data_IF_224382956780
#
_entry.id   IF_224382956780
#
_cell.length_a   1.000
_cell.length_b   1.000
_cell.length_c   1.000
_cell.angle_alpha   90.00
_cell.angle_beta   90.00
_cell.angle_gamma   90.00
#
_symmetry.space_group_name_H-M   'P 1'
#
loop_
_entity.id
_entity.type
_entity.pdbx_description
1 polymer ?
#
# COMPACT_ATOMS: atom_id res chain seq x y z
N UNK A 1 3.79 -15.62 -1.23
CA UNK A 1 3.09 -15.87 -2.50
C UNK A 1 2.44 -14.76 -2.59
N UNK A 2 3.00 -13.64 -3.30
CA UNK A 2 1.86 -12.72 -3.49
C UNK A 2 1.41 -13.11 -5.15
N UNK A 3 -0.08 -13.04 -5.10
CA UNK A 3 -0.85 -13.98 -6.12
C UNK A 3 -2.08 -12.92 -5.65
N UNK A 4 -2.58 -13.12 -6.56
CA UNK A 4 -4.81 -13.05 -6.92
C UNK A 4 -5.22 -14.11 -6.59
N UNK A 5 -5.82 -15.04 -5.19
CA UNK A 5 -6.46 -15.72 -5.53
C UNK A 5 -7.13 -16.12 -6.03
N UNK A 6 -7.79 -16.81 -6.85
CA UNK A 6 -9.34 -16.96 -7.37
C UNK A 6 -10.01 -17.80 -6.65
N UNK A 7 -9.46 -18.49 -5.82
CA UNK A 7 -10.39 -19.60 -4.85
C UNK A 7 -11.50 -18.56 -3.86
N UNK A 8 -12.78 -19.08 -3.58
CA UNK A 8 -13.43 -18.48 -2.96
C UNK A 8 -13.09 -19.49 -1.80
N UNK A 9 -12.70 -17.92 -0.42
CA UNK A 9 -12.90 -18.76 0.61
C UNK A 9 -13.76 -18.47 1.69
N UNK A 10 -14.59 -19.08 2.45
CA UNK A 10 -16.03 -18.66 3.76
C UNK A 10 -15.54 -18.56 4.94
N UNK A 11 -15.96 -17.96 5.67
CA UNK A 11 -15.64 -18.03 6.97
C UNK A 11 -15.67 -16.96 8.11
N UNK A 12 -15.84 -16.95 9.42
CA UNK A 12 -16.54 -15.85 10.28
C UNK A 12 -15.21 -15.05 10.51
N UNK A 13 -15.65 -13.57 11.16
CA UNK A 13 -14.13 -12.64 11.43
C UNK A 13 -15.01 -12.15 12.79
N UNK A 14 -14.59 -12.25 14.08
CA UNK A 14 -14.66 -12.03 15.06
C UNK A 14 -14.08 -10.73 15.70
N UNK A 15 -14.31 -9.74 16.15
CA UNK A 15 -14.20 -8.25 16.31
C UNK A 15 -13.34 -8.50 17.27
N UNK A 16 -12.15 -7.84 17.28
CA UNK A 16 -11.47 -7.78 18.90
C UNK A 16 -11.52 -6.44 19.36
N UNK A 17 -11.29 -6.19 20.68
CA UNK A 17 -10.97 -4.94 21.74
C UNK A 17 -10.20 -4.13 20.81
N UNK A 18 -9.36 -4.46 20.02
CA UNK A 18 -8.34 -3.64 19.40
C UNK A 18 -8.86 -2.83 18.08
N UNK A 19 -9.87 -3.32 17.56
CA UNK A 19 -10.82 -2.74 16.85
C UNK A 19 -10.27 -4.08 15.32
N UNK A 20 -8.97 -4.71 15.87
CA UNK A 20 -9.58 -5.82 14.46
C UNK A 20 -10.02 -6.65 14.51
N UNK A 21 -10.25 -7.81 13.12
CA UNK A 21 -10.83 -9.09 13.55
C UNK A 21 -9.58 -10.25 13.49
N UNK A 22 -10.50 -11.33 13.73
CA UNK A 22 -9.65 -12.28 13.99
C UNK A 22 -10.86 -13.61 12.52
N UNK A 23 -9.98 -13.98 11.68
CA UNK A 23 -10.92 -14.77 10.62
C UNK A 23 -11.07 -16.16 11.89
N UNK A 24 -12.06 -16.99 11.35
CA UNK A 24 -12.01 -18.59 12.23
C UNK A 24 -11.34 -19.59 11.35
N UNK A 25 -10.80 -18.92 9.60
CA UNK A 25 -9.70 -20.27 9.28
C UNK A 25 -8.81 -19.65 9.58
N UNK A 26 -7.72 -18.57 9.87
CA UNK A 26 -6.32 -18.24 10.58
C UNK A 26 -6.46 -17.25 11.78
N UNK A 27 -6.60 -18.17 12.70
CA UNK A 27 -6.26 -17.22 14.09
C UNK A 27 -5.15 -16.26 14.40
N UNK A 28 -4.43 -16.79 13.97
CA UNK A 28 -2.96 -16.42 14.14
C UNK A 28 -2.58 -14.51 12.94
N UNK A 29 -3.99 -14.63 12.36
CA UNK A 29 -4.12 -13.24 11.42
C UNK A 29 -5.00 -12.13 11.90
N UNK A 30 -4.40 -11.28 11.77
CA UNK A 30 -5.23 -9.37 12.36
C UNK A 30 -5.77 -9.47 10.81
N UNK A 31 -7.01 -9.00 10.70
CA UNK A 31 -7.67 -8.06 9.71
C UNK A 31 -7.90 -6.94 10.18
N UNK A 32 -7.91 -6.36 9.55
CA UNK A 32 -8.30 -4.53 9.26
C UNK A 32 -9.27 -4.36 8.38
N UNK A 33 -10.53 -4.28 8.89
CA UNK A 33 -12.00 -3.89 8.09
C UNK A 33 -12.33 -1.98 8.27
N UNK A 34 -12.04 -1.63 6.90
CA UNK A 34 -12.36 -0.44 6.23
C UNK A 34 -14.16 -0.43 5.89
N UNK A 35 -14.94 -0.40 6.70
CA UNK A 35 -16.41 -0.74 5.61
C UNK A 35 -16.93 -0.29 4.52
N UNK A 36 -17.16 -0.81 3.67
CA UNK A 36 -17.21 -0.57 1.79
C UNK A 36 -15.56 -0.20 1.17
N UNK A 37 -14.76 -0.36 2.14
CA UNK A 37 -13.49 0.28 1.31
C UNK A 37 -12.34 -0.94 1.39
N UNK A 38 -11.58 -1.15 2.32
CA UNK A 38 -11.26 -1.98 1.96
C UNK A 38 -10.77 -3.28 3.40
N UNK A 39 -10.22 -4.46 3.20
CA UNK A 39 -9.53 -5.32 4.13
C UNK A 39 -8.50 -5.53 4.02
N UNK A 40 -7.43 -5.06 4.94
CA UNK A 40 -6.17 -5.98 5.05
C UNK A 40 -5.89 -6.62 6.20
N UNK A 41 -5.06 -8.13 5.32
CA UNK A 41 -5.11 -8.61 6.51
C UNK A 41 -3.83 -9.29 6.42
N UNK A 42 -2.83 -8.92 7.81
CA UNK A 42 -1.37 -9.51 7.87
C UNK A 42 -1.98 -11.31 8.38
N UNK A 43 -1.37 -12.18 7.63
CA UNK A 43 -1.04 -13.19 7.77
C UNK A 43 -0.26 -14.32 7.95
N UNK A 44 0.10 -15.42 9.02
CA UNK A 44 1.13 -16.04 8.77
C UNK A 44 1.00 -17.30 7.78
N UNK A 45 1.96 -17.51 6.86
CA UNK A 45 1.84 -18.39 5.75
C UNK A 45 2.96 -19.11 6.16
N UNK A 46 2.72 -20.56 6.09
CA UNK A 46 3.66 -21.91 6.04
C UNK A 46 3.81 -22.31 4.66
N UNK A 47 5.03 -21.74 4.22
CA UNK A 47 5.49 -21.73 2.47
C UNK A 47 6.75 -22.64 2.48
N UNK A 48 6.74 -24.04 2.43
CA UNK A 48 8.09 -24.95 2.65
C UNK A 48 8.05 -25.20 3.37
N UNK A 49 7.89 -25.59 4.39
CA UNK A 49 7.93 -25.85 6.29
C UNK A 49 8.29 -24.38 6.66
N UNK A 50 8.36 -22.84 6.31
CA UNK A 50 9.00 -21.87 6.33
C UNK A 50 7.79 -20.77 6.61
N UNK A 51 7.58 -20.15 7.92
CA UNK A 51 6.75 -19.83 8.10
C UNK A 51 7.21 -18.20 7.79
N UNK A 52 6.12 -17.34 6.87
CA UNK A 52 6.19 -16.18 6.10
C UNK A 52 5.07 -15.01 6.84
N UNK A 53 5.15 -13.97 6.90
CA UNK A 53 4.14 -12.98 7.51
C UNK A 53 3.89 -12.41 5.78
N UNK A 54 2.63 -12.73 5.41
CA UNK A 54 1.81 -11.65 3.86
C UNK A 54 0.67 -10.71 4.54
N UNK A 55 1.02 -9.76 3.57
CA UNK A 55 -0.24 -9.33 3.46
C UNK A 55 -1.45 -9.26 2.39
N UNK A 56 -2.55 -9.54 2.97
CA UNK A 56 -3.46 -9.86 2.17
C UNK A 56 -4.57 -8.53 1.76
N UNK A 57 -4.56 -7.74 0.76
CA UNK A 57 -5.93 -6.73 0.78
C UNK A 57 -6.63 -7.29 -0.42
N UNK A 58 -7.94 -6.94 0.13
CA UNK A 58 -8.99 -6.84 -0.66
C UNK A 58 -10.02 -5.63 -1.02
N UNK A 59 -10.31 -5.40 -1.84
CA UNK A 59 -11.02 -4.26 -2.70
C UNK A 59 -11.86 -4.58 -2.71
N UNK A 60 -13.26 -4.11 -2.89
CA UNK A 60 -14.72 -4.53 -3.06
C UNK A 60 -14.91 -4.28 -4.63
N UNK A 61 -15.01 -5.63 -4.75
CA UNK A 61 -15.03 -5.10 -6.23
C UNK A 61 -16.30 -4.29 -6.79
N UNK A 62 -15.77 -3.18 -7.70
CA UNK A 62 -17.33 -2.35 -7.91
C UNK A 62 -17.54 -3.00 -9.84
N UNK A 63 -18.67 -3.22 -9.54
CA UNK A 63 -19.38 -3.88 -10.83
C UNK A 63 -19.45 -2.78 -12.03
N UNK A 64 -19.12 -1.36 -11.94
CA UNK A 64 -18.52 -0.34 -12.43
C UNK A 64 -17.91 -0.75 -13.65
N UNK A 65 -17.49 -0.23 -14.54
CA UNK A 65 -17.06 -0.40 -16.13
C UNK A 65 -15.47 1.27 -15.26
N UNK A 66 -14.81 0.97 -14.34
CA UNK A 66 -14.06 2.02 -14.64
C UNK A 66 -12.88 2.39 -15.41
N UNK A 67 -13.05 3.64 -15.81
CA UNK A 67 -12.46 4.06 -17.19
C UNK A 67 -10.83 4.42 -17.01
N UNK A 68 -10.16 4.76 -17.76
CA UNK A 68 -8.85 5.30 -17.40
C UNK A 68 -8.82 6.42 -16.87
N UNK A 69 -9.77 7.56 -17.17
CA UNK A 69 -10.33 8.98 -16.90
C UNK A 69 -10.66 8.90 -15.36
N UNK A 70 -11.12 7.74 -15.04
CA UNK A 70 -11.53 7.48 -13.57
C UNK A 70 -10.47 7.55 -12.62
N UNK A 71 -9.18 6.95 -13.26
CA UNK A 71 -8.03 6.51 -12.34
C UNK A 71 -6.89 7.58 -12.87
N UNK A 72 -7.34 8.40 -13.66
CA UNK A 72 -6.01 9.16 -14.03
C UNK A 72 -5.86 10.24 -12.92
N UNK A 73 -4.33 10.61 -12.87
CA UNK A 73 -3.73 11.48 -12.18
C UNK A 73 -2.41 11.01 -11.21
N UNK A 74 -2.06 11.68 -10.73
CA UNK A 74 -0.65 11.49 -9.93
C UNK A 74 -1.04 10.70 -8.41
N UNK A 75 -0.51 9.91 -8.19
CA UNK A 75 -0.60 9.47 -6.57
C UNK A 75 1.09 9.19 -6.07
N UNK A 76 1.07 9.41 -5.15
CA UNK A 76 2.29 9.19 -4.04
C UNK A 76 1.87 7.44 -3.60
N UNK A 77 2.83 6.58 -3.67
CA UNK A 77 3.10 5.02 -3.08
C UNK A 77 3.75 4.88 -1.89
N UNK A 78 3.36 4.07 -1.58
CA UNK A 78 4.86 3.03 -1.17
C UNK A 78 4.58 1.85 -1.44
N UNK A 79 5.99 1.33 -1.03
CA UNK A 79 5.64 -0.47 -1.57
C UNK A 79 6.60 -1.06 -0.78
N UNK A 80 6.29 -2.46 -1.09
CA UNK A 80 7.44 -3.62 -0.03
C UNK A 80 7.25 -4.41 -1.83
N UNK A 81 8.96 -4.89 -1.66
CA UNK A 81 9.35 -5.51 -3.13
C UNK A 81 10.06 -6.70 -2.55
N UNK A 82 10.17 -7.38 -3.31
CA UNK A 82 11.48 -8.88 -3.55
C UNK A 82 11.89 -8.41 -4.63
N UNK A 83 12.88 -8.04 -4.47
CA UNK A 83 13.69 -8.43 -6.25
C UNK A 83 14.80 -9.91 -6.66
N UNK A 84 14.03 -10.80 -5.77
CA UNK A 84 15.14 -11.78 -6.48
C UNK A 84 14.01 -12.68 -6.07
N UNK A 85 13.84 -14.19 -7.00
CA UNK A 85 13.35 -15.24 -6.70
C UNK A 85 12.56 -16.10 -5.61
N UNK A 86 14.08 -15.74 -4.40
CA UNK A 86 14.23 -16.57 -3.22
C UNK A 86 12.65 -15.29 -1.93
N UNK A 87 13.15 -14.12 -2.08
CA UNK A 87 12.67 -13.42 -1.18
C UNK A 87 12.55 -13.44 0.21
N UNK A 88 14.06 -14.03 0.67
CA UNK A 88 14.89 -14.40 1.00
C UNK A 88 16.00 -13.71 2.20
N UNK A 89 16.23 -13.10 3.49
CA UNK A 89 17.02 -12.54 3.62
C UNK A 89 18.61 -13.16 3.82
N UNK A 90 18.83 -13.75 3.37
CA UNK A 90 19.94 -14.10 2.40
C UNK A 90 20.56 -13.85 1.24
N UNK A 91 19.76 -13.98 0.38
CA UNK A 91 19.90 -13.59 -0.94
C UNK A 91 18.74 -12.32 -1.35
N UNK A 92 18.22 -11.88 -0.79
CA UNK A 92 17.46 -10.54 -1.38
C UNK A 92 16.16 -10.15 -0.63
N UNK A 93 16.34 -9.41 0.45
CA UNK A 93 15.47 -8.88 1.28
C UNK A 93 14.66 -7.82 0.92
N UNK A 94 13.57 -8.30 0.97
CA UNK A 94 12.05 -7.53 0.75
C UNK A 94 12.35 -5.94 1.16
N UNK A 95 12.93 -5.06 -0.03
CA UNK A 95 12.45 -3.71 -0.47
C UNK A 95 11.71 -2.83 0.07
N UNK A 96 11.72 -2.06 1.03
CA UNK A 96 10.27 -0.74 1.29
C UNK A 96 11.02 0.11 0.00
N UNK A 97 9.96 0.75 -0.82
CA UNK A 97 10.38 1.75 -1.64
C UNK A 97 9.02 2.97 -1.34
N UNK A 98 9.21 4.01 -1.65
CA UNK A 98 8.29 5.04 -2.20
C UNK A 98 8.70 6.06 -3.18
N UNK A 99 7.53 6.65 -3.54
CA UNK A 99 7.86 7.37 -5.06
C UNK A 99 6.45 7.99 -5.35
N UNK A 100 6.30 7.86 -6.84
CA UNK A 100 5.43 8.53 -7.38
C UNK A 100 4.79 7.89 -8.48
N UNK A 101 3.37 7.51 -8.93
CA UNK A 101 3.07 7.10 -10.12
C UNK A 101 2.00 7.98 -10.41
N UNK A 102 2.29 8.18 -12.22
CA UNK A 102 1.61 9.43 -12.44
C UNK A 102 0.56 8.38 -13.58
N UNK A 103 -0.45 7.94 -14.05
CA UNK A 103 -1.30 7.70 -14.65
C UNK A 103 -2.36 8.99 -15.78
N UNK A 104 -2.01 8.67 -17.25
CA UNK A 104 -2.92 9.51 -18.07
C UNK A 104 -4.07 8.80 -18.12
N UNK A 105 -4.96 10.10 -18.96
CA UNK A 105 -6.74 9.21 -19.32
C UNK A 105 -6.53 8.43 -20.47
N UNK A 106 -5.33 8.50 -20.92
CA UNK A 106 -5.05 7.30 -22.22
C UNK A 106 -4.51 5.83 -21.63
N UNK A 107 -3.97 5.70 -20.18
CA UNK A 107 -4.20 4.36 -19.73
C UNK A 107 -2.28 4.45 -19.32
N UNK A 108 -1.56 5.64 -20.33
CA UNK A 108 -0.01 5.49 -20.10
C UNK A 108 0.66 5.89 -18.46
N UNK A 109 1.10 5.11 -18.06
CA UNK A 109 1.80 5.01 -16.51
C UNK A 109 3.50 5.54 -16.62
N UNK A 110 3.56 6.36 -15.56
CA UNK A 110 4.91 6.67 -15.59
C UNK A 110 5.64 7.11 -14.00
N UNK A 111 6.23 6.06 -13.43
CA UNK A 111 7.03 5.68 -11.88
C UNK A 111 8.46 6.69 -12.10
N UNK A 112 8.20 7.07 -10.85
CA UNK A 112 9.79 7.61 -10.29
C UNK A 112 9.71 7.68 -8.96
N UNK A 113 10.79 6.50 -8.49
CA UNK A 113 11.23 5.71 -7.32
C UNK A 113 11.96 7.30 -6.59
N UNK A 114 12.00 7.07 -5.14
CA UNK A 114 12.53 8.07 -4.78
C UNK A 114 14.07 8.69 -5.30
N UNK A 115 14.63 7.81 -5.67
CA UNK A 115 16.47 8.09 -5.85
C UNK A 115 16.26 8.98 -7.24
N UNK A 116 15.29 8.80 -7.94
CA UNK A 116 14.68 9.83 -8.82
C UNK A 116 13.80 10.51 -9.34
N UNK A 117 13.42 10.79 -7.74
CA UNK A 117 12.22 12.24 -7.74
C UNK A 117 13.02 13.18 -8.14
N UNK A 118 12.37 13.90 -8.65
CA UNK A 118 12.47 15.52 -8.98
C UNK A 118 11.35 16.35 -8.90
N UNK A 119 11.03 17.51 -8.34
CA UNK A 119 9.66 18.57 -8.50
C UNK A 119 8.74 17.68 -9.17
N UNK A 120 8.61 17.52 -10.28
CA UNK A 120 8.21 16.97 -11.22
C UNK A 120 8.01 15.52 -11.35
N UNK A 121 7.26 14.88 -11.01
CA UNK A 121 6.77 13.33 -10.94
C UNK A 121 6.84 12.61 -12.12
N UNK A 122 6.56 13.55 -13.40
CA UNK A 122 6.48 12.74 -14.69
C UNK A 122 7.86 13.00 -15.68
N UNK A 123 8.44 13.90 -15.08
CA UNK A 123 9.57 14.13 -15.84
C UNK A 123 11.64 13.90 -14.65
N UNK A 124 11.25 12.74 -14.14
CA UNK A 124 12.33 12.43 -13.48
C UNK A 124 13.16 11.53 -14.30
N UNK A 125 14.44 11.31 -13.97
CA UNK A 125 15.26 10.75 -14.59
C UNK A 125 15.23 9.42 -13.87
N UNK A 126 15.57 8.27 -14.97
CA UNK A 126 15.87 6.90 -14.77
C UNK A 126 14.25 6.24 -14.55
N UNK A 127 13.42 7.00 -14.86
CA UNK A 127 11.83 6.54 -14.82
C UNK A 127 11.47 5.35 -15.58
N UNK A 128 10.49 4.55 -15.04
CA UNK A 128 9.72 3.63 -15.56
C UNK A 128 8.21 4.09 -16.27
N UNK A 129 7.67 3.39 -17.32
CA UNK A 129 6.93 3.77 -18.01
C UNK A 129 6.16 2.78 -19.10
N UNK A 130 5.07 2.92 -19.09
CA UNK A 130 4.02 1.53 -19.70
C UNK A 130 2.63 2.05 -20.06
N UNK A 131 1.93 0.86 -20.05
CA UNK A 131 0.40 1.22 -20.57
C UNK A 131 -0.21 -0.20 -18.97
N UNK A 132 -1.76 0.33 -19.19
CA UNK A 132 -2.50 -0.26 -18.23
C UNK A 132 -3.68 -0.44 -19.10
N UNK A 133 -4.16 -2.07 -18.88
CA UNK A 133 -4.85 -2.57 -19.91
C UNK A 133 -5.98 -3.31 -19.28
N UNK A 134 -6.79 -2.64 -19.46
CA UNK A 134 -8.14 -3.07 -18.99
C UNK A 134 -8.79 -4.24 -18.71
N UNK A 135 -9.04 -4.94 -17.79
CA UNK A 135 -9.07 -6.71 -17.78
C UNK A 135 -10.31 -7.17 -16.90
N UNK A 136 -10.78 -6.05 -17.06
CA UNK A 136 -12.78 -6.18 -16.59
C UNK A 136 -12.53 -6.08 -15.08
N UNK A 137 -13.47 -5.73 -14.57
CA UNK A 137 -14.12 -5.34 -13.15
C UNK A 137 -13.12 -4.35 -11.78
N UNK A 138 -12.93 -3.44 -12.83
CA UNK A 138 -12.21 -2.20 -11.89
C UNK A 138 -10.30 -3.21 -11.92
N UNK A 139 -10.06 -4.10 -12.63
CA UNK A 139 -8.88 -4.98 -12.73
C UNK A 139 -8.07 -4.07 -14.06
N UNK A 140 -6.59 -3.29 -13.82
CA UNK A 140 -5.62 -3.59 -14.95
C UNK A 140 -4.30 -4.01 -15.05
N UNK A 141 -3.67 -4.89 -15.75
CA UNK A 141 -2.89 -5.00 -16.43
C UNK A 141 -1.72 -4.42 -16.31
N UNK A 142 -0.71 -3.88 -15.46
CA UNK A 142 0.10 -3.53 -15.80
C UNK A 142 1.43 -3.69 -16.98
N UNK A 143 1.87 -3.18 -17.83
CA UNK A 143 2.93 -3.52 -18.91
C UNK A 143 3.92 -2.21 -18.87
N UNK A 144 5.14 -2.48 -19.34
CA UNK A 144 6.16 -1.96 -19.49
C UNK A 144 6.95 -2.36 -21.14
N UNK A 145 7.61 -1.30 -21.64
CA UNK A 145 8.49 -2.07 -22.88
C UNK A 145 9.09 -3.11 -22.44
N UNK A 146 9.53 -3.60 -21.04
CA UNK A 146 10.39 -4.67 -20.78
C UNK A 146 9.85 -6.32 -20.52
N UNK A 147 8.25 -5.60 -20.47
CA UNK A 147 7.53 -7.19 -19.85
C UNK A 147 5.65 -6.74 -20.36
N UNK A 148 5.88 -7.69 -20.33
CA UNK A 148 3.75 -7.50 -20.81
C UNK A 148 2.92 -7.87 -19.37
N UNK A 149 3.83 -7.86 -18.49
CA UNK A 149 2.76 -8.22 -17.42
C UNK A 149 3.89 -7.76 -16.03
N UNK A 150 3.83 -6.79 -15.87
CA UNK A 150 4.42 -6.43 -14.59
C UNK A 150 3.53 -6.34 -13.35
N UNK A 151 2.34 -6.77 -13.49
CA UNK A 151 1.28 -6.98 -12.13
C UNK A 151 0.21 -6.48 -12.69
N UNK A 152 -0.66 -6.80 -11.39
CA UNK A 152 -2.69 -6.20 -12.08
C UNK A 152 -2.66 -4.67 -10.61
N UNK A 153 -3.16 -4.13 -11.06
CA UNK A 153 -3.68 -3.00 -10.50
C UNK A 153 -4.89 -2.92 -10.32
N UNK A 154 -5.57 -2.51 -8.88
CA UNK A 154 -6.87 -2.14 -8.61
C UNK A 154 -6.98 -0.71 -8.33
N UNK A 155 -8.15 0.04 -8.65
CA UNK A 155 -8.87 0.99 -7.84
C UNK A 155 -10.11 1.13 -6.88
N UNK A 156 -10.01 1.61 -5.82
CA UNK A 156 -10.62 1.57 -5.05
C UNK A 156 -11.07 3.33 -4.63
N UNK A 157 -12.38 3.20 -5.16
CA UNK A 157 -13.16 5.08 -5.27
C UNK A 157 -14.08 4.59 -4.09
N UNK A 158 -13.50 5.74 -3.12
CA UNK A 158 -14.12 6.04 -1.75
C UNK A 158 -15.35 6.72 -2.35
N UNK A 159 -16.40 6.46 -1.33
CA UNK A 159 -18.06 7.68 -1.60
C UNK A 159 -17.58 8.67 -1.64
N UNK A 160 -16.73 9.26 -0.88
CA UNK A 160 -16.05 10.43 -0.80
C UNK A 160 -15.54 11.40 -2.20
N UNK A 161 -14.75 10.31 -3.14
CA UNK A 161 -14.36 10.53 -4.31
C UNK A 161 -12.62 10.14 -4.23
N UNK A 162 -12.13 9.96 -3.14
CA UNK A 162 -10.69 9.50 -3.00
C UNK A 162 -10.61 8.04 -3.92
N UNK A 163 -9.56 8.03 -4.29
CA UNK A 163 -9.02 6.84 -4.83
C UNK A 163 -7.97 6.23 -3.99
N UNK A 164 -7.93 5.04 -3.68
CA UNK A 164 -6.71 4.51 -2.87
C UNK A 164 -6.36 3.42 -4.53
N UNK A 165 -4.93 3.41 -5.31
CA UNK A 165 -4.25 2.36 -5.55
C UNK A 165 -3.64 1.41 -5.11
N UNK A 166 -4.08 0.11 -4.96
CA UNK A 166 -3.33 -1.48 -4.97
C UNK A 166 -3.16 -1.89 -6.50
N UNK A 167 -1.38 -2.22 -6.12
CA UNK A 167 -0.92 -2.99 -7.26
C UNK A 167 -0.26 -4.36 -6.51
N UNK A 168 -0.86 -5.52 -7.29
CA UNK A 168 0.07 -6.70 -6.85
C UNK A 168 1.02 -6.93 -7.99
N UNK A 169 2.97 -6.61 -7.63
CA UNK A 169 3.85 -6.47 -8.72
C UNK A 169 3.86 -8.42 -8.55
N UNK A 170 4.22 -8.72 -10.27
CA UNK A 170 4.51 -9.84 -10.27
C UNK A 170 6.48 -9.66 -11.22
N UNK A 171 6.73 -9.24 -11.88
CA UNK A 171 7.65 -9.38 -13.04
C UNK A 171 8.15 -7.83 -13.15
N UNK A 172 8.03 -7.36 -11.56
CA UNK A 172 8.52 -6.00 -11.92
C UNK A 172 10.38 -5.80 -12.18
N UNK A 173 11.44 -6.30 -11.79
CA UNK A 173 12.41 -6.68 -12.23
C UNK A 173 12.86 -8.04 -13.30
N UNK A 174 12.60 -7.71 -14.31
CA UNK A 174 12.74 -8.90 -15.50
C UNK A 174 11.30 -9.52 -14.68
N UNK A 175 12.24 -11.29 -14.45
CA UNK A 175 11.40 -12.09 -14.09
C UNK A 175 10.89 -12.65 -12.74
N UNK A 176 11.06 -11.72 -12.08
CA UNK A 176 11.50 -12.10 -10.77
C UNK A 176 10.60 -10.89 -9.90
N UNK A 177 10.65 -9.59 -9.87
CA UNK A 177 10.13 -8.88 -9.12
C UNK A 177 9.00 -9.35 -8.55
N UNK A 178 8.03 -8.99 -7.42
CA UNK A 178 7.49 -9.31 -6.96
C UNK A 178 7.26 -8.63 -5.74
N UNK A 179 5.27 -8.01 -5.08
CA UNK A 179 5.91 -7.07 -4.56
C UNK A 179 4.54 -6.16 -4.42
N UNK A 180 3.72 -5.44 -3.72
CA UNK A 180 2.37 -4.70 -3.36
C UNK A 180 3.17 -3.53 -3.30
N UNK A 181 2.16 -2.59 -3.70
CA UNK A 181 2.18 -1.18 -4.01
C UNK A 181 0.88 -0.77 -3.54
N UNK A 182 1.36 0.74 -2.92
CA UNK A 182 0.06 1.51 -2.37
C UNK A 182 0.09 2.44 -2.45
N UNK A 183 -0.83 3.29 -3.71
CA UNK A 183 -0.85 4.93 -3.60
C UNK A 183 -2.08 5.70 -3.39
N UNK A 184 -2.21 6.59 -3.19
CA UNK A 184 -3.21 7.86 -3.07
C UNK A 184 -2.91 8.84 -3.67
N UNK A 185 -4.19 9.35 -4.12
CA UNK A 185 -3.71 10.88 -4.83
C UNK A 185 -2.70 11.87 -4.02
N UNK A 186 -1.96 12.27 -5.12
CA UNK A 186 -0.74 13.48 -4.68
C UNK A 186 -1.34 14.24 -4.27
N UNK A 187 -2.30 14.72 -3.23
CA UNK A 187 -2.78 16.03 -2.62
C UNK A 187 -2.45 16.89 -1.79
N UNK A 188 -2.23 17.91 -0.84
CA UNK A 188 -1.75 18.26 0.05
C UNK A 188 -2.01 17.93 1.32
N UNK A 189 -0.70 17.50 2.57
CA UNK A 189 -1.39 16.65 3.30
C UNK A 189 -1.56 17.92 4.72
N UNK A 190 -3.25 18.20 4.80
CA UNK A 190 -3.39 18.91 5.96
C UNK A 190 -3.52 18.24 7.16
N UNK A 191 -2.80 18.31 7.99
CA UNK A 191 -2.36 17.34 9.43
C UNK A 191 -3.45 17.98 10.46
N UNK A 192 -4.05 17.31 10.74
CA UNK A 192 -5.32 17.66 11.97
C UNK A 192 -6.60 17.69 11.27
N UNK A 193 -7.61 17.65 12.16
CA UNK A 193 -9.01 17.95 11.63
C UNK A 193 -9.53 16.52 11.12
N UNK A 194 -9.45 16.06 10.52
CA UNK A 194 -10.16 14.68 9.62
C UNK A 194 -9.12 13.66 10.20
N UNK A 195 -8.03 13.72 9.66
CA UNK A 195 -6.64 13.20 9.99
C UNK A 195 -6.41 12.67 11.45
N UNK A 196 -7.34 13.40 12.63
CA UNK A 196 -6.77 13.54 14.06
C UNK A 196 -7.44 12.32 14.52
N UNK A 197 -6.88 11.47 15.20
CA UNK A 197 -7.42 10.32 15.82
C UNK A 197 -6.72 9.25 15.98
N UNK A 198 -6.80 7.86 16.64
CA UNK A 198 -6.54 6.74 16.92
C UNK A 198 -6.49 5.98 15.62
N UNK A 199 -5.32 4.96 15.45
CA UNK A 199 -5.32 4.48 14.28
C UNK A 199 -4.75 2.93 14.62
N UNK A 200 -5.18 2.22 14.15
CA UNK A 200 -5.06 0.93 14.28
C UNK A 200 -3.82 -0.03 12.91
N UNK A 201 -2.89 -0.45 13.37
CA UNK A 201 -1.81 -0.91 12.32
C UNK A 201 -1.43 -2.40 11.98
N UNK A 202 -1.30 -2.57 11.84
CA UNK A 202 -0.39 -4.03 10.70
C UNK A 202 1.00 -3.67 9.42
N UNK A 203 1.49 -4.81 10.54
CA UNK A 203 3.08 -4.67 9.63
C UNK A 203 3.10 -5.84 8.67
N UNK A 204 3.69 -5.95 7.40
CA UNK A 204 4.62 -7.12 6.87
C UNK A 204 5.13 -7.82 7.86
N UNK A 205 5.87 -7.86 8.80
CA UNK A 205 6.17 -8.61 9.99
C UNK A 205 5.51 -9.35 10.81
N UNK A 206 4.15 -8.92 10.52
CA UNK A 206 3.00 -9.67 11.19
C UNK A 206 2.80 -8.69 13.18
N UNK A 207 3.78 -7.89 13.13
CA UNK A 207 3.22 -6.63 14.36
C UNK A 207 1.95 -6.12 14.21
N UNK A 208 1.28 -5.51 15.19
CA UNK A 208 0.47 -4.71 15.47
C UNK A 208 0.72 -3.78 16.30
N UNK A 209 -0.40 -2.52 16.65
CA UNK A 209 -0.38 -1.82 17.54
C UNK A 209 -1.14 -0.45 16.92
N UNK A 210 -1.51 0.97 17.80
CA UNK A 210 -1.88 1.98 17.58
C UNK A 210 -1.01 2.91 17.47
N UNK A 211 -1.59 4.21 16.72
CA UNK A 211 -1.27 5.44 17.24
C UNK A 211 -2.43 6.36 16.84
N UNK A 212 -1.79 6.99 17.89
CA UNK A 212 -2.94 8.86 17.71
C UNK A 212 -2.36 9.72 17.82
N UNK A 213 -2.90 10.59 16.63
CA UNK A 213 -2.65 11.65 16.15
C UNK A 213 -3.39 12.43 16.61
N UNK A 214 -2.62 13.94 16.53
CA UNK A 214 -3.23 15.29 17.09
C UNK A 214 -2.56 16.22 16.24
N UNK A 215 -2.92 17.13 15.19
CA UNK A 215 -2.28 17.79 14.37
C UNK A 215 -1.40 17.59 13.95
N UNK A 216 0.22 18.32 14.38
CA UNK A 216 1.16 17.58 13.83
C UNK A 216 2.13 16.35 14.92
N UNK A 217 1.12 16.46 15.70
CA UNK A 217 1.81 15.23 16.67
C UNK A 217 1.15 13.97 16.78
N UNK A 218 2.44 12.58 17.16
CA UNK A 218 1.76 11.57 16.79
C UNK A 218 2.22 10.64 18.24
N UNK A 219 1.48 9.41 18.96
CA UNK A 219 2.07 8.88 19.97
C UNK A 219 1.41 7.55 20.00
N UNK A 220 2.72 6.26 19.90
CA UNK A 220 2.00 4.89 19.73
C UNK A 220 1.74 4.37 21.29
N UNK A 221 0.99 3.30 20.72
CA UNK A 221 0.54 2.53 21.83
C UNK A 221 1.76 2.30 23.38
N UNK A 222 3.01 2.23 22.35
CA UNK A 222 4.14 1.87 23.49
C UNK A 222 4.39 3.25 24.47
N UNK A 223 3.93 4.02 24.13
CA UNK A 223 3.94 5.27 24.54
C UNK A 223 5.63 6.15 24.04
N UNK A 224 5.62 5.87 23.13
CA UNK A 224 6.56 6.69 22.12
C UNK A 224 6.13 8.29 21.13
N UNK A 225 6.25 8.82 21.15
CA UNK A 225 6.13 10.23 20.94
C UNK A 225 7.14 11.39 19.83
N UNK A 226 6.25 11.95 18.76
CA UNK A 226 7.28 12.35 18.01
C UNK A 226 5.88 13.74 17.01
N UNK A 227 6.81 14.09 16.16
CA UNK A 227 6.27 14.96 15.64
C UNK A 227 5.66 14.52 14.04
N UNK A 228 4.85 15.21 13.10
CA UNK A 228 4.74 14.52 11.69
C UNK A 228 5.17 15.68 10.76
N UNK A 229 5.70 15.69 9.86
CA UNK A 229 5.90 17.20 8.86
C UNK A 229 5.49 17.01 7.48
N UNK A 230 4.29 17.87 7.01
CA UNK A 230 3.30 17.38 5.96
C UNK A 230 4.32 18.10 4.67
N UNK A 231 3.66 17.43 3.36
CA UNK A 231 4.18 17.35 2.11
C UNK A 231 5.86 17.41 2.55
N UNK A 232 6.43 16.72 2.70
CA UNK A 232 7.85 16.13 2.90
C UNK A 232 7.62 14.35 2.46
N UNK A 233 8.84 14.04 1.52
CA UNK A 233 9.80 14.31 0.73
C UNK A 233 9.11 15.47 -0.04
N UNK A 234 7.89 15.34 -0.06
CA UNK A 234 7.28 15.91 -1.63
C UNK A 234 5.19 16.20 -0.89
N UNK A 235 4.72 16.85 -2.11
CA UNK A 235 3.14 17.11 -1.45
C UNK A 235 2.29 15.97 -1.55
N UNK A 236 1.79 16.00 -0.16
CA UNK A 236 0.68 14.70 -0.10
C UNK A 236 1.77 13.40 0.60
N UNK A 237 2.91 13.55 1.15
CA UNK A 237 3.64 13.17 1.91
C UNK A 237 4.12 13.09 3.40
N UNK A 238 4.09 12.51 4.52
CA UNK A 238 4.46 13.18 5.43
C UNK A 238 5.69 12.35 5.95
N UNK A 239 6.52 12.98 6.78
CA UNK A 239 7.76 12.73 7.05
C UNK A 239 7.33 12.15 8.46
N UNK A 240 7.34 11.27 9.52
CA UNK A 240 7.27 10.35 10.56
C UNK A 240 7.90 9.26 11.20
N UNK A 241 7.83 9.75 12.52
CA UNK A 241 8.90 8.22 13.04
C UNK A 241 9.88 7.28 12.22
N UNK A 242 11.09 8.25 11.61
CA UNK A 242 11.90 7.64 10.46
C UNK A 242 11.41 7.12 9.35
N UNK A 243 9.97 7.17 8.94
CA UNK A 243 9.91 6.93 7.55
C UNK A 243 8.90 7.89 6.98
N UNK A 244 8.19 7.42 6.03
CA UNK A 244 6.96 8.66 5.36
C UNK A 244 5.91 7.66 4.93
N UNK A 245 4.86 8.32 5.32
CA UNK A 245 3.54 7.91 5.59
C UNK A 245 2.87 8.84 4.84
N UNK A 246 1.66 8.16 4.06
CA UNK A 246 0.50 8.87 3.28
C UNK A 246 -0.91 8.79 4.46
N UNK A 247 -1.39 9.85 4.09
CA UNK A 247 -2.83 8.93 4.52
C UNK A 247 -3.69 9.51 3.79
N UNK A 248 -4.80 8.74 3.53
CA UNK A 248 -5.93 9.02 2.63
C UNK A 248 -7.29 9.13 3.70
N UNK A 249 -7.81 10.01 2.85
CA UNK A 249 -9.31 11.07 3.61
C UNK A 249 -9.97 10.38 4.88
N UNK A 250 -10.18 9.21 4.15
CA UNK A 250 -11.01 7.94 4.76
C UNK A 250 -9.91 6.91 6.16
N UNK A 251 -9.07 7.56 6.40
CA UNK A 251 -8.90 7.09 7.86
C UNK A 251 -7.98 5.71 7.75
N UNK A 252 -7.22 5.89 6.51
CA UNK A 252 -6.42 4.78 5.99
C UNK A 252 -4.97 5.40 5.67
N UNK A 253 -4.05 4.82 6.54
CA UNK A 253 -2.26 5.58 6.37
C UNK A 253 -1.13 4.12 5.90
N UNK A 254 -0.61 4.42 5.71
CA UNK A 254 0.47 3.64 4.97
C UNK A 254 1.69 3.70 4.90
N UNK A 255 2.74 3.61 5.71
CA UNK A 255 3.93 4.04 6.14
C UNK A 255 5.00 3.16 5.65
N UNK A 256 5.94 3.66 5.24
CA UNK A 256 7.06 2.94 4.72
C UNK A 256 8.62 3.73 5.33
N UNK A 257 9.40 2.30 5.68
CA UNK A 257 10.52 3.37 6.76
C UNK A 257 11.86 4.50 5.31
N UNK A 258 12.30 5.35 6.07
CA UNK A 258 13.33 5.68 4.77
C UNK A 258 14.91 4.73 4.82
N UNK A 259 15.17 3.87 5.71
CA UNK A 259 16.55 3.13 5.69
C UNK A 259 15.87 1.85 4.30
N UNK A 260 16.68 2.22 3.46
CA UNK A 260 16.52 0.66 2.77
C UNK A 260 17.37 -0.71 3.59
N UNK A 261 18.16 -0.39 4.64
CA UNK A 261 18.99 -1.70 4.76
C UNK A 261 18.53 -2.50 6.08
N UNK A 262 17.91 -1.80 6.95
CA UNK A 262 17.13 -2.28 7.99
C UNK A 262 15.71 -2.48 8.65
N UNK A 263 15.07 -1.77 7.61
CA UNK A 263 14.12 -2.15 7.85
C UNK A 263 12.61 -2.16 6.80
N UNK A 264 12.28 -3.20 6.24
CA UNK A 264 11.92 -4.15 5.25
C UNK A 264 10.53 -3.88 5.35
N UNK A 265 9.61 -3.29 5.91
CA UNK A 265 8.44 -3.58 6.10
C UNK A 265 7.32 -2.88 5.44
N UNK A 266 6.23 -2.71 5.09
CA UNK A 266 5.28 -1.80 5.12
C UNK A 266 4.42 -1.84 6.16
N UNK A 267 3.82 -0.63 6.54
CA UNK A 267 2.54 -0.29 7.23
C UNK A 267 1.42 -0.10 6.92
N UNK A 268 0.41 -0.74 7.14
CA UNK A 268 -1.03 -0.14 6.86
C UNK A 268 -1.52 0.00 8.22
N UNK A 269 -2.78 1.20 8.08
CA UNK A 269 -3.19 1.43 9.44
C UNK A 269 -4.62 1.74 9.53
N UNK A 270 -5.54 1.68 9.83
CA UNK A 270 -7.00 2.28 9.58
C UNK A 270 -7.33 3.15 10.58
N UNK A 271 -8.41 4.10 10.91
CA UNK A 271 -8.45 5.23 11.68
C UNK A 271 -9.96 4.28 12.53
N UNK A 272 -9.68 4.31 13.70
CA UNK A 272 -10.87 4.20 14.73
C UNK A 272 -12.12 4.56 14.24
N UNK A 273 -12.82 4.03 14.47
CA UNK A 273 -14.60 4.43 13.90
C UNK A 273 -15.30 4.80 15.47
#
# INVERSE_FOLDING_TARGET
AVGLDSSTHTGTLTKNSDGTYTPSSAQDAKVLILPNKLAIAATKLTINGTDRYTLVVGVPTTTNNVQFSDIAGTYNYVSLQCLTVACNNSTGAPESAYGTFNITTSGSWVECTRSNYTASPTNCAGRDSGALNLLGNGKFQITSASSTNLGTAMFYHSPTGQKIMVIDLKNYFGSYGRGMMFGVPQVAANLGGDLDGTYHWNTTLGNSGSVSTSGANYTFSGGETGTMIADTPWLGMVDAAGGYAMMADEGVYMFTSKSLANDTYLVIGSKEQ
#
